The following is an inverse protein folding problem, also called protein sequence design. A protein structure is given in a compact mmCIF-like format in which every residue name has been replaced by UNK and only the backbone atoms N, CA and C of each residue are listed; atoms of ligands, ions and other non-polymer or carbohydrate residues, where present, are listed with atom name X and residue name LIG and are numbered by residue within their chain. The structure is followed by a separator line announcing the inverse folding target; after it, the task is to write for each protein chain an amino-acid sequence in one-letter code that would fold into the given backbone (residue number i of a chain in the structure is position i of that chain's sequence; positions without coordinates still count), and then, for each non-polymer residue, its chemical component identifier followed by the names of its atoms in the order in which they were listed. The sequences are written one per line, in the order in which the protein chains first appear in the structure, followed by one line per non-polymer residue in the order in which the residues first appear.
data_IF_190008098839
#
_entry.id   IF_190008098839
#
_cell.length_a   1.000
_cell.length_b   1.000
_cell.length_c   1.000
_cell.angle_alpha   90.00
_cell.angle_beta   90.00
_cell.angle_gamma   90.00
#
_symmetry.space_group_name_H-M   'P 1'
#
loop_
_entity.id
_entity.type
_entity.pdbx_description
1 polymer ?
#
# COMPACT_ATOMS: atom_id res chain seq x y z
N UNK A 1 -13.94 -12.08 -11.23
CA UNK A 1 -13.38 -10.99 -11.49
C UNK A 1 -12.49 -10.88 -10.09
N UNK A 2 -11.14 -10.56 -10.71
CA UNK A 2 -10.00 -10.21 -9.71
C UNK A 2 -10.25 -8.99 -8.81
N UNK A 3 -10.34 -9.02 -7.34
CA UNK A 3 -10.85 -7.90 -6.50
C UNK A 3 -9.52 -6.45 -6.68
N UNK A 4 -8.56 -7.10 -7.21
CA UNK A 4 -7.28 -6.27 -7.00
C UNK A 4 -6.18 -5.90 -8.22
N UNK A 5 -5.40 -4.82 -8.37
CA UNK A 5 -4.57 -4.76 -9.21
C UNK A 5 -3.28 -4.72 -8.47
N UNK A 6 -2.15 -5.20 -9.95
CA UNK A 6 -1.64 -5.36 -9.36
C UNK A 6 -0.33 -4.88 -9.86
N UNK A 7 0.74 -3.55 -9.49
CA UNK A 7 1.06 -2.77 -10.52
C UNK A 7 2.82 -2.61 -9.93
N UNK A 8 3.78 -3.09 -10.95
CA UNK A 8 5.31 -3.21 -10.51
C UNK A 8 5.17 -1.54 -9.82
N UNK A 9 6.20 -1.19 -8.99
CA UNK A 9 6.40 -0.03 -8.84
C UNK A 9 7.81 0.11 -8.28
N UNK A 10 8.55 1.00 -8.98
CA UNK A 10 9.94 1.49 -8.62
C UNK A 10 10.24 2.88 -7.37
N UNK A 11 11.05 2.37 -6.60
CA UNK A 11 11.39 3.59 -5.63
C UNK A 11 13.01 3.85 -4.93
N UNK A 12 13.20 4.88 -5.13
CA UNK A 12 14.46 5.18 -5.04
C UNK A 12 15.15 5.62 -3.65
N UNK A 13 15.81 5.27 -3.73
CA UNK A 13 16.88 5.13 -2.63
C UNK A 13 16.70 6.34 -1.49
N UNK A 14 16.19 5.70 -0.06
CA UNK A 14 15.67 6.85 1.03
C UNK A 14 17.28 6.78 2.11
N UNK A 15 17.13 7.82 3.04
CA UNK A 15 17.75 8.22 3.65
C UNK A 15 16.34 8.22 5.28
N UNK A 16 16.79 7.32 5.96
CA UNK A 16 16.09 7.04 7.53
C UNK A 16 17.09 6.61 8.41
N UNK A 17 16.15 6.40 9.53
CA UNK A 17 16.94 6.12 11.08
C UNK A 17 16.05 4.40 10.76
N UNK A 18 17.42 3.73 11.38
CA UNK A 18 16.96 2.48 11.83
C UNK A 18 16.03 2.26 12.79
N UNK A 19 14.67 1.51 13.01
CA UNK A 19 14.01 1.78 14.10
C UNK A 19 14.54 0.95 15.47
N UNK A 20 15.51 0.58 15.12
CA UNK A 20 15.85 -0.74 16.62
C UNK A 20 17.18 0.33 16.90
N UNK A 21 18.01 1.05 16.41
CA UNK A 21 19.17 1.50 16.64
C UNK A 21 19.18 2.99 17.06
N UNK A 22 18.59 3.36 16.24
CA UNK A 22 18.16 5.23 15.53
C UNK A 22 18.95 5.86 14.87
N UNK A 23 20.20 5.16 14.31
CA UNK A 23 21.63 5.53 13.85
C UNK A 23 20.69 5.87 12.56
N UNK A 24 21.33 6.44 11.49
CA UNK A 24 20.91 6.97 10.19
C UNK A 24 21.21 5.76 9.25
N UNK A 25 20.79 5.22 8.49
CA UNK A 25 20.71 4.16 7.49
C UNK A 25 20.14 4.78 6.10
N UNK A 26 20.37 3.99 5.23
CA UNK A 26 20.31 4.50 3.77
C UNK A 26 19.78 2.74 3.06
N UNK A 27 18.17 3.42 2.64
CA UNK A 27 17.53 1.83 1.91
C UNK A 27 18.57 2.29 0.28
N UNK A 28 18.83 1.17 -0.26
CA UNK A 28 18.99 1.36 -1.33
C UNK A 28 17.91 1.35 -2.48
N UNK A 29 18.04 1.73 -4.05
CA UNK A 29 16.89 1.70 -4.60
C UNK A 29 16.03 0.19 -4.49
N UNK A 30 14.82 0.01 -4.86
CA UNK A 30 14.22 -1.28 -5.29
C UNK A 30 12.97 -1.00 -5.70
N UNK A 31 12.80 -2.55 -6.41
CA UNK A 31 11.32 -2.53 -7.03
C UNK A 31 10.39 -3.39 -6.22
N UNK A 32 9.29 -3.09 -6.15
CA UNK A 32 7.95 -3.71 -5.34
C UNK A 32 6.65 -3.73 -6.11
N UNK A 33 5.44 -4.62 -5.68
CA UNK A 33 4.71 -4.85 -6.33
C UNK A 33 3.58 -4.17 -5.89
N UNK A 34 2.97 -3.07 -5.81
CA UNK A 34 1.84 -2.37 -5.60
C UNK A 34 0.47 -3.24 -5.86
N UNK A 35 -0.46 -3.50 -4.91
CA UNK A 35 -1.57 -4.04 -4.66
C UNK A 35 -2.86 -2.71 -4.27
N UNK A 36 -3.60 -2.72 -5.42
CA UNK A 36 -4.51 -1.65 -5.74
C UNK A 36 -6.00 -2.18 -6.01
N UNK A 37 -6.90 -2.15 -4.22
CA UNK A 37 -8.29 -2.78 -5.11
C UNK A 37 -8.69 -1.90 -6.23
N UNK A 38 -9.52 -2.70 -6.82
CA UNK A 38 -10.16 -2.96 -8.05
C UNK A 38 -11.37 -1.83 -8.21
N UNK A 39 -11.91 -1.40 -8.64
CA UNK A 39 -12.96 -0.70 -9.34
C UNK A 39 -13.97 -1.47 -8.73
N UNK A 40 -14.08 -2.74 -8.78
CA UNK A 40 -15.79 -3.73 -7.89
C UNK A 40 -15.46 -3.44 -6.43
N UNK A 41 -14.17 -3.57 -6.23
CA UNK A 41 -13.69 -3.92 -4.57
C UNK A 41 -13.86 -2.96 -4.09
N UNK A 42 -13.74 -1.24 -4.67
CA UNK A 42 -14.19 -0.09 -4.31
C UNK A 42 -15.53 0.10 -3.93
N UNK A 43 -16.33 -0.12 -4.87
CA UNK A 43 -17.78 0.03 -5.05
C UNK A 43 -18.16 -1.08 -3.49
N UNK A 44 -17.90 -2.10 -3.67
CA UNK A 44 -18.33 -2.92 -2.85
C UNK A 44 -18.00 -3.18 -1.00
N UNK A 45 -16.91 -1.90 -0.87
CA UNK A 45 -16.49 -1.92 0.25
C UNK A 45 -17.19 -0.60 0.43
N UNK A 46 -17.71 0.82 -0.23
CA UNK A 46 -18.53 1.90 -0.58
C UNK A 46 -20.11 1.77 0.38
N UNK A 47 -20.35 0.16 -0.53
CA UNK A 47 -21.82 -0.04 -0.05
C UNK A 47 -21.71 -0.43 1.45
N UNK A 48 -20.59 -1.38 1.72
CA UNK A 48 -20.92 -2.07 3.18
C UNK A 48 -20.72 -0.72 4.05
N UNK A 49 -19.87 -0.19 3.92
CA UNK A 49 -19.62 1.31 4.81
C UNK A 49 -21.48 1.88 5.02
N UNK A 50 -22.02 1.77 4.35
CA UNK A 50 -23.25 2.62 3.83
C UNK A 50 -24.66 1.42 4.77
N UNK A 51 -24.41 0.20 4.73
CA UNK A 51 -25.31 -0.85 5.18
C UNK A 51 -25.04 -1.31 6.43
N UNK A 52 -23.47 -0.84 7.00
CA UNK A 52 -23.10 -1.08 8.31
C UNK A 52 -22.06 0.11 8.94
N UNK A 53 -22.69 1.30 9.05
CA UNK A 53 -22.05 2.28 9.67
C UNK A 53 -20.91 1.63 10.88
N UNK A 54 -19.40 1.68 10.73
CA UNK A 54 -18.92 1.09 11.80
C UNK A 54 -18.43 2.51 12.78
N UNK A 55 -19.51 2.32 13.69
CA UNK A 55 -19.50 3.43 14.92
C UNK A 55 -18.54 4.02 15.45
#
# INVERSE_FOLDING_TARGET
MNPFNLEPKDYDAKHVKNPQTGEPMIIEPYRAILIKPSEFAKKRLKFRKKTYPLK
#
